data_IF_982041994711
#
_entry.id   IF_982041994711
#
_cell.length_a   1.000
_cell.length_b   1.000
_cell.length_c   1.000
_cell.angle_alpha   90.00
_cell.angle_beta   90.00
_cell.angle_gamma   90.00
#
_symmetry.space_group_name_H-M   'P 1'
#
loop_
_entity.id
_entity.type
_entity.pdbx_description
1 polymer ?
#
# COMPACT_ATOMS: atom_id res chain seq x y z
N UNK A 1 -27.91 2.08 -21.27
CA UNK A 1 -28.70 0.62 -21.90
C UNK A 1 -26.78 0.47 -22.92
N UNK A 2 -26.55 1.18 -23.87
CA UNK A 2 -25.28 1.08 -24.67
C UNK A 2 -24.28 0.70 -24.20
N UNK A 3 -23.82 1.50 -23.25
CA UNK A 3 -22.80 1.31 -21.84
C UNK A 3 -22.66 0.42 -21.20
N UNK A 4 -23.82 -0.27 -20.95
CA UNK A 4 -23.92 -1.02 -20.23
C UNK A 4 -24.03 -2.59 -20.76
N UNK A 5 -24.04 -2.85 -21.56
CA UNK A 5 -23.99 -3.94 -22.64
C UNK A 5 -22.52 -4.14 -22.61
N UNK A 6 -21.91 -3.07 -22.90
CA UNK A 6 -20.45 -3.32 -22.98
C UNK A 6 -19.47 -3.77 -22.12
N UNK A 7 -19.89 -4.19 -21.10
CA UNK A 7 -19.44 -5.00 -19.78
C UNK A 7 -19.84 -6.31 -19.79
N UNK A 8 -20.72 -6.73 -20.58
CA UNK A 8 -20.73 -8.11 -21.00
C UNK A 8 -19.95 -8.24 -21.88
N UNK A 9 -19.82 -7.97 -23.31
CA UNK A 9 -19.56 -7.80 -24.40
C UNK A 9 -17.59 -7.87 -24.24
N UNK A 10 -17.06 -7.02 -23.08
CA UNK A 10 -15.64 -6.84 -23.03
C UNK A 10 -15.33 -5.94 -24.00
N UNK A 11 -16.23 -4.85 -24.71
CA UNK A 11 -16.06 -3.80 -25.65
C UNK A 11 -15.29 -2.78 -25.36
N UNK A 12 -14.14 -2.65 -25.65
CA UNK A 12 -13.52 -1.30 -24.94
C UNK A 12 -12.97 -0.27 -26.33
N UNK A 13 -14.00 0.55 -26.27
CA UNK A 13 -13.74 1.51 -28.01
C UNK A 13 -12.39 2.35 -27.64
N UNK A 14 -12.47 2.90 -25.96
CA UNK A 14 -11.50 3.98 -25.96
C UNK A 14 -10.21 3.60 -25.79
N UNK A 15 -9.52 3.86 -27.05
CA UNK A 15 -8.34 3.80 -26.54
C UNK A 15 -7.20 4.30 -25.80
N UNK A 16 -6.09 4.69 -25.53
CA UNK A 16 -5.17 5.41 -24.82
C UNK A 16 -4.27 5.65 -25.70
N UNK A 17 -3.67 6.58 -26.34
CA UNK A 17 -2.73 7.48 -27.08
C UNK A 17 -1.19 6.76 -26.54
N UNK A 18 -0.99 7.04 -24.64
CA UNK A 18 0.33 7.17 -24.74
C UNK A 18 0.54 5.45 -24.36
N UNK A 19 -0.62 4.78 -24.22
CA UNK A 19 0.05 3.23 -23.59
C UNK A 19 -0.92 2.31 -24.32
N UNK A 20 -1.13 0.86 -24.06
CA UNK A 20 -2.04 -0.11 -24.96
C UNK A 20 -3.33 -0.34 -23.95
N UNK A 21 -3.62 0.82 -23.29
CA UNK A 21 -4.77 0.44 -22.36
C UNK A 21 -6.08 1.02 -22.87
N UNK A 22 -7.21 0.11 -22.94
CA UNK A 22 -8.31 0.02 -23.51
C UNK A 22 -9.49 0.45 -22.70
N UNK A 23 -10.32 1.21 -22.39
CA UNK A 23 -11.76 1.76 -21.59
C UNK A 23 -12.97 1.61 -22.58
N UNK A 24 -14.08 1.16 -21.71
CA UNK A 24 -15.31 0.99 -22.01
C UNK A 24 -15.97 1.91 -21.91
N UNK A 25 -15.69 3.16 -21.47
CA UNK A 25 -16.36 4.43 -21.13
C UNK A 25 -14.94 5.61 -21.63
N UNK A 26 -15.48 6.41 -22.19
CA UNK A 26 -14.85 7.59 -22.39
C UNK A 26 -13.98 8.56 -20.86
N UNK A 27 -15.25 8.50 -20.37
CA UNK A 27 -14.72 9.47 -18.84
C UNK A 27 -13.60 8.36 -18.14
N UNK A 28 -13.46 7.03 -18.32
CA UNK A 28 -12.52 5.99 -17.71
C UNK A 28 -11.01 6.77 -18.13
N UNK A 29 -11.10 6.61 -19.87
CA UNK A 29 -10.04 7.15 -20.43
C UNK A 29 -9.45 8.52 -19.74
N UNK A 30 -10.14 9.24 -19.77
CA UNK A 30 -9.51 10.60 -19.46
C UNK A 30 -9.43 10.68 -17.79
N UNK A 31 -9.66 9.96 -17.05
CA UNK A 31 -9.02 9.49 -15.51
C UNK A 31 -7.64 9.08 -15.57
N UNK A 32 -7.72 7.88 -16.57
CA UNK A 32 -6.61 7.15 -16.98
C UNK A 32 -5.37 8.20 -17.60
N UNK A 33 -5.59 9.11 -18.49
CA UNK A 33 -5.09 10.18 -19.38
C UNK A 33 -3.87 10.82 -17.86
N UNK A 34 -4.70 11.13 -16.73
CA UNK A 34 -3.93 11.85 -15.69
C UNK A 34 -2.94 11.22 -15.24
N UNK A 35 -3.07 9.78 -15.15
CA UNK A 35 -1.78 9.05 -14.79
C UNK A 35 -0.49 9.40 -16.19
N UNK A 36 -0.53 9.66 -17.09
CA UNK A 36 0.34 9.95 -17.65
C UNK A 36 0.86 11.96 -17.57
N UNK A 37 -0.39 12.38 -17.10
CA UNK A 37 0.17 14.31 -17.01
C UNK A 37 0.61 14.35 -15.83
N UNK A 38 0.07 13.66 -14.72
CA UNK A 38 0.16 13.90 -13.66
C UNK A 38 -0.76 14.76 -13.11
N UNK A 39 -1.55 15.37 -13.87
CA UNK A 39 -2.64 16.12 -13.46
C UNK A 39 -3.35 15.91 -11.97
N UNK A 40 -3.47 16.81 -11.27
CA UNK A 40 -4.15 16.45 -9.56
C UNK A 40 -5.17 17.22 -9.61
N UNK A 41 -6.66 17.78 -10.16
CA UNK A 41 -7.49 18.63 -9.99
C UNK A 41 -8.10 19.04 -8.58
N UNK A 42 -7.75 17.82 -7.38
CA UNK A 42 -8.43 17.60 -6.40
C UNK A 42 -7.16 17.99 -5.38
N UNK A 43 -7.26 19.18 -5.11
CA UNK A 43 -6.50 19.74 -4.04
C UNK A 43 -6.83 19.56 -2.59
N UNK A 44 -6.21 18.85 -1.56
CA UNK A 44 -6.82 19.25 -0.03
C UNK A 44 -6.74 20.76 0.44
N UNK A 45 -7.81 21.01 1.25
CA UNK A 45 -7.80 21.98 2.12
C UNK A 45 -6.64 22.43 3.32
N UNK A 46 -6.51 21.17 3.77
CA UNK A 46 -5.62 20.92 4.98
C UNK A 46 -4.20 20.44 4.58
N UNK A 47 -3.43 20.35 3.68
CA UNK A 47 -2.23 19.84 3.66
C UNK A 47 -1.88 20.21 1.42
N UNK A 48 -0.46 19.84 1.44
CA UNK A 48 -0.04 20.45 0.33
C UNK A 48 -0.58 19.08 -0.86
N UNK A 49 -1.21 18.14 -0.51
CA UNK A 49 -1.61 16.63 -1.13
C UNK A 49 -2.66 17.12 -2.00
N UNK A 50 -2.41 16.60 -3.74
CA UNK A 50 -3.57 16.89 -4.50
C UNK A 50 -3.55 15.53 -5.64
N UNK A 51 -4.80 15.07 -5.57
CA UNK A 51 -5.21 14.08 -6.04
C UNK A 51 -5.94 14.08 -7.86
N UNK A 52 -5.98 13.04 -8.25
CA UNK A 52 -6.07 12.77 -9.72
C UNK A 52 -7.67 12.71 -9.84
N UNK A 53 -8.71 12.07 -8.92
CA UNK A 53 -9.56 11.76 -8.68
C UNK A 53 -10.21 12.44 -7.43
N UNK A 54 -11.56 12.51 -7.46
CA UNK A 54 -12.47 13.26 -5.83
C UNK A 54 -11.92 12.25 -5.16
N UNK A 55 -12.70 10.86 -5.10
CA UNK A 55 -13.09 9.69 -4.22
C UNK A 55 -11.21 9.53 -3.52
N UNK A 56 -10.33 9.59 -4.46
CA UNK A 56 -9.44 9.69 -3.58
C UNK A 56 -8.82 10.95 -2.52
N UNK A 57 -9.57 11.99 -2.91
CA UNK A 57 -9.18 13.12 -1.98
C UNK A 57 -10.13 13.04 -1.21
N UNK A 58 -11.74 12.19 -1.06
CA UNK A 58 -12.06 12.24 0.27
C UNK A 58 -11.83 11.36 1.08
N UNK A 59 -11.39 10.06 0.38
CA UNK A 59 -10.55 8.90 1.15
C UNK A 59 -9.32 9.73 1.72
N UNK A 60 -8.62 10.53 1.71
CA UNK A 60 -7.03 11.32 2.05
C UNK A 60 -8.14 12.21 2.96
N UNK A 61 -8.69 12.54 2.88
CA UNK A 61 -9.79 13.73 4.06
C UNK A 61 -9.74 12.85 5.07
N UNK A 62 -9.93 11.48 5.34
CA UNK A 62 -10.05 11.14 6.77
C UNK A 62 -9.06 11.01 7.41
N UNK A 63 -7.79 10.96 6.91
CA UNK A 63 -6.62 10.93 7.80
C UNK A 63 -6.22 12.08 8.31
N UNK A 64 -7.18 13.23 8.01
CA UNK A 64 -6.67 14.37 8.76
C UNK A 64 -8.19 14.53 10.20
N UNK A 65 -9.27 14.14 9.51
CA UNK A 65 -10.75 13.94 10.80
C UNK A 65 -10.49 12.19 11.39
N UNK A 66 -9.61 11.46 11.03
CA UNK A 66 -9.67 9.86 12.03
C UNK A 66 -10.69 9.06 11.88
N UNK A 67 -11.43 9.72 10.38
CA UNK A 67 -13.00 8.89 10.54
C UNK A 67 -12.41 7.26 10.58
N UNK A 68 -13.06 6.59 10.55
CA UNK A 68 -13.31 5.19 10.38
C UNK A 68 -14.57 4.26 10.29
N UNK A 69 -15.09 4.74 9.02
CA UNK A 69 -16.64 4.20 9.15
C UNK A 69 -16.73 2.80 8.85
N UNK A 70 -15.99 1.79 8.79
CA UNK A 70 -16.03 0.81 8.55
C UNK A 70 -15.33 -0.32 10.26
N UNK A 71 -16.64 -1.11 10.52
CA UNK A 71 -16.38 -1.76 11.73
C UNK A 71 -16.26 -3.01 11.41
N UNK A 72 -15.44 -3.67 11.85
CA UNK A 72 -15.06 -5.28 12.11
C UNK A 72 -16.44 -5.72 13.10
N UNK A 73 -17.46 -6.27 12.69
CA UNK A 73 -18.24 -7.05 13.51
C UNK A 73 -17.60 -7.80 14.64
N UNK A 74 -16.72 -8.54 14.32
CA UNK A 74 -15.96 -9.54 14.91
C UNK A 74 -15.24 -8.65 16.41
N UNK A 75 -14.71 -7.92 15.87
CA UNK A 75 -13.40 -7.59 17.13
C UNK A 75 -13.65 -5.62 17.40
N UNK A 76 -14.87 -5.42 17.29
CA UNK A 76 -14.71 -3.50 17.12
C UNK A 76 -13.94 -3.16 16.03
N UNK A 77 -12.79 -3.47 16.05
CA UNK A 77 -11.38 -2.32 15.23
C UNK A 77 -12.15 -2.08 13.63
N UNK A 78 -11.92 -0.44 13.94
CA UNK A 78 -12.71 0.18 12.83
C UNK A 78 -11.31 0.61 11.99
N UNK A 79 -12.00 0.76 10.53
CA UNK A 79 -11.05 1.10 9.31
C UNK A 79 -11.61 2.29 8.57
N UNK A 80 -10.46 3.07 7.78
CA UNK A 80 -11.07 4.42 7.09
C UNK A 80 -11.35 3.60 6.01
N UNK A 81 -10.83 2.48 5.08
CA UNK A 81 -11.44 1.83 3.90
C UNK A 81 -12.00 0.55 4.14
N UNK A 82 -12.70 0.53 3.40
CA UNK A 82 -13.70 -0.84 3.84
C UNK A 82 -12.86 -2.04 2.75
N UNK A 83 -11.59 -2.08 1.90
CA UNK A 83 -11.17 -2.71 1.28
C UNK A 83 -9.85 -3.23 2.77
N UNK A 84 -9.69 -2.58 3.34
CA UNK A 84 -9.02 -2.76 4.81
C UNK A 84 -9.06 -3.60 6.01
N UNK A 85 -10.77 -3.25 6.11
CA UNK A 85 -11.42 -4.25 6.75
C UNK A 85 -12.09 -5.47 5.99
N UNK A 86 -11.87 -5.92 5.15
CA UNK A 86 -12.06 -7.38 4.12
C UNK A 86 -10.80 -7.56 4.62
N UNK A 87 -9.63 -7.12 4.47
CA UNK A 87 -8.32 -8.07 4.83
C UNK A 87 -8.20 -8.40 6.05
N UNK A 88 -8.28 -7.18 7.06
CA UNK A 88 -8.58 -7.51 8.23
C UNK A 88 -9.45 -8.97 8.48
N UNK A 89 -10.83 -8.89 8.12
CA UNK A 89 -11.58 -9.93 8.83
C UNK A 89 -10.64 -11.09 7.97
N UNK A 90 -10.30 -11.88 7.36
CA UNK A 90 -9.14 -12.92 6.70
C UNK A 90 -8.45 -13.36 7.95
N UNK A 91 -8.46 -12.27 8.87
CA UNK A 91 -7.55 -13.10 10.45
C UNK A 91 -8.48 -13.69 11.18
N UNK A 92 -9.36 -13.39 11.33
CA UNK A 92 -10.78 -14.29 11.91
C UNK A 92 -11.27 -15.44 11.51
N UNK A 93 -11.63 -15.75 9.94
CA UNK A 93 -11.24 -16.68 9.46
C UNK A 93 -10.25 -17.65 8.95
N UNK A 94 -9.22 -17.00 9.48
CA UNK A 94 -7.85 -17.78 9.34
C UNK A 94 -7.62 -18.39 7.65
N UNK A 95 -8.09 -18.21 6.55
CA UNK A 95 -8.03 -17.86 5.07
C UNK A 95 -6.85 -17.63 4.96
N UNK A 96 -5.97 -18.84 4.23
CA UNK A 96 -4.84 -18.01 4.42
C UNK A 96 -4.47 -18.77 2.43
N UNK A 97 -5.20 -17.58 1.68
CA UNK A 97 -4.89 -17.33 0.16
C UNK A 97 -4.26 -17.72 -0.32
N UNK A 98 -2.69 -17.42 0.04
CA UNK A 98 -1.48 -16.92 -0.89
C UNK A 98 -0.11 -18.18 -0.62
N UNK A 99 -0.17 -19.15 -1.31
CA UNK A 99 0.26 -20.38 -0.47
C UNK A 99 1.88 -20.20 -1.67
N UNK A 100 2.90 -20.32 -1.08
CA UNK A 100 4.48 -20.54 -1.15
C UNK A 100 4.92 -21.65 -2.39
N UNK A 101 4.84 -21.34 -3.87
CA UNK A 101 5.28 -22.79 -4.51
C UNK A 101 6.07 -23.21 -4.48
N UNK A 102 7.37 -22.75 -3.48
CA UNK A 102 8.47 -23.27 -2.92
C UNK A 102 8.59 -24.33 -1.72
N UNK A 103 8.06 -23.74 -0.77
CA UNK A 103 7.88 -24.20 0.45
C UNK A 103 6.83 -24.94 1.32
N UNK A 104 5.29 -24.28 -0.09
CA UNK A 104 4.11 -24.90 0.71
C UNK A 104 3.71 -23.84 1.38
N UNK A 105 4.05 -22.98 2.35
CA UNK A 105 3.72 -21.96 3.27
C UNK A 105 2.77 -20.63 2.44
N UNK A 106 1.94 -21.26 3.71
CA UNK A 106 0.39 -20.19 3.60
C UNK A 106 0.61 -18.93 4.08
N UNK A 107 0.29 -17.72 3.38
CA UNK A 107 -0.46 -16.56 4.15
C UNK A 107 -1.42 -16.13 3.52
N UNK A 108 -1.75 -14.87 4.62
CA UNK A 108 -2.89 -14.27 4.82
C UNK A 108 -2.70 -13.09 3.55
N UNK A 109 -1.81 -12.46 3.40
CA UNK A 109 -1.65 -11.14 2.28
C UNK A 109 -0.41 -11.95 0.97
N UNK A 110 -0.99 -11.53 -0.12
CA UNK A 110 0.04 -11.58 -1.44
C UNK A 110 1.23 -10.39 -0.74
N UNK A 111 1.67 -10.03 -0.03
CA UNK A 111 2.89 -8.86 -0.26
C UNK A 111 3.34 -9.54 1.39
N UNK A 112 2.75 -10.82 1.96
CA UNK A 112 3.60 -11.63 2.95
C UNK A 112 4.32 -12.24 1.87
N UNK A 113 3.68 -13.07 0.92
CA UNK A 113 4.10 -14.53 0.40
C UNK A 113 5.16 -14.03 -0.50
N UNK A 114 5.09 -12.65 -1.38
CA UNK A 114 6.09 -11.89 -2.04
C UNK A 114 7.56 -11.83 -1.06
N UNK A 115 7.28 -10.63 0.15
CA UNK A 115 8.30 -10.67 0.87
C UNK A 115 9.16 -12.03 1.67
N UNK A 116 8.23 -13.00 1.64
CA UNK A 116 8.40 -14.46 2.09
C UNK A 116 9.85 -14.82 1.07
N UNK A 117 8.83 -14.38 -0.54
CA UNK A 117 9.79 -15.52 -1.69
C UNK A 117 11.30 -14.60 -2.00
N UNK A 118 11.15 -13.61 -1.22
CA UNK A 118 12.54 -13.18 -1.34
C UNK A 118 13.65 -13.92 -0.50
N UNK A 119 13.42 -14.55 0.75
CA UNK A 119 13.89 -15.39 1.44
C UNK A 119 14.43 -16.72 0.78
N UNK A 120 13.97 -17.24 -0.33
CA UNK A 120 14.42 -18.24 -1.17
C UNK A 120 15.14 -17.70 -2.05
N UNK A 121 14.86 -16.62 -2.61
CA UNK A 121 16.09 -15.91 -3.74
C UNK A 121 17.51 -15.39 -3.31
N UNK A 122 17.86 -14.96 -1.78
CA UNK A 122 18.67 -14.50 -1.20
C UNK A 122 18.42 -12.80 -2.18
N UNK A 123 17.74 -12.40 -2.59
CA UNK A 123 17.63 -11.12 -3.48
C UNK A 123 17.88 -9.85 -2.49
N UNK A 124 19.19 -9.21 -2.71
CA UNK A 124 19.28 -8.13 -1.92
C UNK A 124 18.89 -7.04 -2.18
N UNK A 125 17.51 -6.03 -2.69
CA UNK A 125 17.33 -5.00 -3.15
C UNK A 125 17.47 -3.85 -2.47
N UNK A 126 17.79 -4.14 -1.28
CA UNK A 126 18.23 -2.55 -0.55
C UNK A 126 19.59 -2.37 -0.03
N UNK A 127 20.15 -1.74 -1.03
CA UNK A 127 21.66 -1.58 0.05
C UNK A 127 21.78 -0.48 0.62
N UNK A 128 22.78 -0.69 1.32
CA UNK A 128 23.28 0.99 2.10
C UNK A 128 23.96 1.66 1.16
N UNK A 129 23.98 3.41 1.12
CA UNK A 129 24.90 3.76 0.45
C UNK A 129 25.75 4.25 0.92
N UNK A 130 26.34 3.47 2.17
CA UNK A 130 27.25 4.18 2.99
C UNK A 130 28.29 2.69 3.29
N UNK A 131 27.77 1.75 3.08
CA UNK A 131 28.87 0.87 3.42
C UNK A 131 27.96 -0.59 2.28
N UNK A 132 28.83 -1.56 1.53
CA UNK A 132 28.49 -2.82 0.88
C UNK A 132 27.48 -3.77 1.49
N UNK A 133 26.72 -3.38 2.43
CA UNK A 133 25.53 -4.07 3.27
C UNK A 133 23.95 -3.75 2.42
N UNK A 134 23.91 -4.90 1.45
CA UNK A 134 22.65 -5.52 1.52
C UNK A 134 21.54 -5.99 2.06
N UNK A 135 20.02 -5.66 1.97
CA UNK A 135 19.37 -6.19 3.02
C UNK A 135 18.04 -6.92 1.72
N UNK A 136 16.88 -7.93 2.39
CA UNK A 136 15.71 -8.16 1.73
C UNK A 136 14.69 -7.39 1.83
N UNK A 137 14.40 -6.82 3.09
CA UNK A 137 13.90 -5.78 3.40
C UNK A 137 14.36 -4.20 3.91
N UNK A 138 13.49 -3.70 3.43
CA UNK A 138 13.52 -2.02 4.00
C UNK A 138 13.98 -1.39 5.29
N UNK A 139 13.31 -2.45 5.92
CA UNK A 139 13.30 -1.88 7.37
C UNK A 139 14.17 -2.12 7.54
N UNK A 140 15.08 -2.89 7.59
CA UNK A 140 16.22 -3.66 8.14
C UNK A 140 17.44 -3.06 7.34
N UNK A 141 17.11 -2.33 6.28
CA UNK A 141 17.85 -1.50 6.15
C UNK A 141 17.96 0.02 6.55
N UNK A 142 16.58 0.74 6.92
CA UNK A 142 16.21 1.71 7.77
C UNK A 142 17.28 1.39 9.46
N UNK A 143 16.81 0.34 10.42
CA UNK A 143 17.64 0.10 11.21
C UNK A 143 19.12 0.24 11.04
N UNK A 144 19.42 -0.93 9.89
CA UNK A 144 21.20 -0.49 9.59
C UNK A 144 21.19 0.92 9.36
N UNK A 145 20.75 1.78 8.80
CA UNK A 145 21.11 3.52 8.51
C UNK A 145 21.50 3.88 10.01
N UNK A 146 20.56 3.76 10.96
CA UNK A 146 21.09 4.19 11.99
C UNK A 146 21.85 4.06 12.76
N UNK A 147 22.83 2.96 12.74
CA UNK A 147 23.83 2.43 12.84
C UNK A 147 25.23 3.32 12.55
N UNK A 148 24.98 3.99 11.47
CA UNK A 148 25.88 4.93 10.93
C UNK A 148 25.59 6.50 11.41
N UNK A 149 23.96 6.77 12.03
CA UNK A 149 24.14 8.04 11.98
C UNK A 149 24.11 8.38 14.03
N UNK A 150 24.16 7.20 14.47
CA UNK A 150 24.14 6.84 15.83
C UNK A 150 22.57 7.83 16.33
N UNK A 151 21.97 7.74 15.27
CA UNK A 151 20.82 8.56 15.82
C UNK A 151 19.66 7.50 17.10
N UNK A 152 19.32 8.00 18.08
CA UNK A 152 18.70 7.21 19.28
C UNK A 152 17.42 7.78 19.03
N UNK A 153 16.69 6.86 17.95
CA UNK A 153 15.14 7.12 17.80
C UNK A 153 14.27 6.64 19.30
N UNK A 154 14.78 5.73 19.90
CA UNK A 154 13.65 5.38 20.96
C UNK A 154 13.86 5.37 22.47
N UNK A 155 13.31 6.53 23.27
CA UNK A 155 13.04 7.01 24.42
C UNK A 155 12.74 6.32 25.47
N UNK A 156 13.63 6.04 26.54
CA UNK A 156 12.53 5.48 27.78
C UNK A 156 11.66 6.61 28.57
N UNK A 157 10.63 5.85 28.46
CA UNK A 157 9.81 7.39 29.46
C UNK A 157 10.00 6.69 30.64
N UNK A 158 10.77 6.41 31.73
CA UNK A 158 11.12 6.09 32.77
C UNK A 158 12.58 6.32 33.03
N UNK A 159 13.22 6.63 32.27
CA UNK A 159 14.93 6.82 32.63
C UNK A 159 15.36 7.88 31.29
N UNK A 160 14.68 8.49 30.71
CA UNK A 160 14.91 9.39 29.57
C UNK A 160 16.55 8.97 28.36
N UNK A 161 16.48 7.25 29.15
CA UNK A 161 18.02 6.72 27.62
C UNK A 161 17.10 6.97 26.54
N UNK A 162 18.48 7.18 25.53
CA UNK A 162 17.67 7.03 24.31
C UNK A 162 18.41 5.75 23.62
N UNK A 163 17.89 5.21 22.90
CA UNK A 163 19.06 3.84 21.94
C UNK A 163 18.71 4.04 20.54
N UNK A 164 18.75 3.25 19.76
CA UNK A 164 19.13 3.14 18.12
C UNK A 164 18.07 1.83 18.05
N UNK A 165 17.43 0.92 18.36
CA UNK A 165 16.91 0.11 18.25
C UNK A 165 16.07 -0.16 19.96
N UNK A 166 14.31 -0.62 19.58
CA UNK A 166 13.62 -0.96 20.36
C UNK A 166 13.54 -2.49 20.96
N UNK A 167 14.54 -2.82 21.74
CA UNK A 167 14.71 -4.25 22.47
C UNK A 167 13.39 -4.12 23.14
N UNK A 168 12.11 -5.42 22.88
CA UNK A 168 11.50 -5.59 24.02
C UNK A 168 12.02 -6.05 24.87
#
# INVERSE_FOLDING_TARGET
>A
LISHQRTHTGEKPYQCSQCNKAFTLKNNLIKHQRTHTGEKPYQCSQCNEAFSQNNDLIRHQRTHTGEKPFQCSQCNKTFSRKTNLIKHQRIHTGEKQYQCSQCGKNFLQNNDLISHQRTHTCEKTFQCTRCDKAFSHNSDLIRHQITHTGEKTYQCSQCNKAFTQNIN
#
